data_IF_875272553391
#
_entry.id   IF_875272553391
#
_cell.length_a   1.000
_cell.length_b   1.000
_cell.length_c   1.000
_cell.angle_alpha   90.00
_cell.angle_beta   90.00
_cell.angle_gamma   90.00
#
_symmetry.space_group_name_H-M   'P 1'
#
loop_
_entity.id
_entity.type
_entity.pdbx_description
1 polymer ?
#
# COMPACT_ATOMS: atom_id res chain seq x y z
N UNK A 1 -7.69 31.57 2.91
CA UNK A 1 -7.73 30.86 1.37
C UNK A 1 -7.29 28.96 1.75
N UNK A 2 -6.52 28.95 2.43
CA UNK A 2 -5.74 27.55 1.98
C UNK A 2 -6.73 26.55 3.07
N UNK A 3 -6.99 26.81 4.41
CA UNK A 3 -8.25 25.76 5.08
C UNK A 3 -9.40 25.17 4.12
N UNK A 4 -9.96 26.51 3.49
CA UNK A 4 -10.93 25.66 2.46
C UNK A 4 -10.60 24.94 1.35
N UNK A 5 -9.24 25.11 1.15
CA UNK A 5 -8.82 24.65 -0.37
C UNK A 5 -8.47 23.03 0.34
N UNK A 6 -7.97 23.11 1.54
CA UNK A 6 -7.65 21.69 2.25
C UNK A 6 -8.91 20.87 2.60
N UNK A 7 -9.91 21.78 2.94
CA UNK A 7 -11.07 21.25 3.39
C UNK A 7 -11.81 20.52 1.84
N UNK A 8 -11.75 20.85 0.59
CA UNK A 8 -12.02 20.68 -0.42
C UNK A 8 -11.39 19.20 -1.01
N UNK A 9 -10.16 19.52 -0.73
CA UNK A 9 -9.23 18.65 -1.35
C UNK A 9 -9.79 17.39 -0.66
N UNK A 10 -9.85 17.44 0.32
CA UNK A 10 -10.37 16.07 1.50
C UNK A 10 -12.04 15.85 1.16
N UNK A 11 -12.96 16.47 0.68
CA UNK A 11 -14.05 16.36 0.40
C UNK A 11 -14.28 15.55 -0.88
N UNK A 12 -13.23 16.20 -1.72
CA UNK A 12 -13.28 15.07 -3.39
C UNK A 12 -12.79 13.69 -3.06
N UNK A 13 -11.66 13.60 -2.15
CA UNK A 13 -10.77 12.29 -1.68
C UNK A 13 -11.79 11.63 -1.05
N UNK A 14 -12.85 12.20 0.04
CA UNK A 14 -14.38 11.52 0.54
C UNK A 14 -15.46 10.75 -0.87
N UNK A 15 -15.63 11.59 -1.43
CA UNK A 15 -16.36 11.45 -2.62
C UNK A 15 -16.01 9.85 -3.73
N UNK A 16 -14.61 9.92 -3.69
CA UNK A 16 -13.71 8.98 -4.49
C UNK A 16 -13.71 7.76 -3.32
N UNK A 17 -13.55 7.86 -2.33
CA UNK A 17 -13.32 6.88 -1.43
C UNK A 17 -14.85 6.39 -1.21
N UNK A 18 -15.96 6.99 -1.10
CA UNK A 18 -17.50 6.71 -1.15
C UNK A 18 -17.88 5.93 -2.37
N UNK A 19 -17.33 6.50 -3.57
CA UNK A 19 -17.47 6.22 -5.19
C UNK A 19 -17.12 4.88 -5.08
N UNK A 20 -16.13 4.60 -4.58
CA UNK A 20 -15.55 3.06 -4.75
C UNK A 20 -16.69 2.17 -4.23
N UNK A 21 -18.06 2.40 -3.03
CA UNK A 21 -18.26 1.28 -2.05
C UNK A 21 -20.07 1.67 -2.83
N UNK A 22 -20.50 2.19 -3.75
CA UNK A 22 -21.74 2.32 -4.68
C UNK A 22 -21.84 1.31 -6.21
N UNK A 23 -22.96 1.13 -6.36
CA UNK A 23 -23.44 0.18 -7.73
C UNK A 23 -22.11 1.19 -8.68
N UNK A 24 -22.00 0.43 -10.51
CA UNK A 24 -21.63 1.39 -11.32
C UNK A 24 -21.89 2.53 -11.49
N UNK A 25 -23.76 1.78 -11.63
CA UNK A 25 -24.86 3.51 -11.65
C UNK A 25 -24.93 4.64 -10.99
N UNK A 26 -24.59 4.14 -10.15
CA UNK A 26 -24.73 5.32 -8.97
C UNK A 26 -23.14 6.35 -8.72
N UNK A 27 -22.15 5.01 -9.20
CA UNK A 27 -20.72 5.73 -9.09
C UNK A 27 -19.94 6.84 -9.90
N UNK A 28 -21.14 6.86 -11.16
CA UNK A 28 -21.16 8.36 -11.97
C UNK A 28 -21.23 9.68 -10.98
N UNK A 29 -22.47 9.69 -10.78
CA UNK A 29 -23.08 11.18 -10.27
C UNK A 29 -21.95 11.18 -8.61
N UNK A 30 -21.55 10.30 -7.82
CA UNK A 30 -20.80 10.55 -6.22
C UNK A 30 -19.05 11.21 -7.33
N UNK A 31 -18.83 10.84 -8.45
CA UNK A 31 -17.14 10.82 -9.14
C UNK A 31 -17.54 12.24 -9.60
N UNK A 32 -18.56 12.78 -10.34
CA UNK A 32 -18.96 14.04 -10.74
C UNK A 32 -18.73 15.25 -9.77
N UNK A 33 -18.99 15.23 -8.55
CA UNK A 33 -19.45 15.74 -7.63
C UNK A 33 -17.58 15.98 -6.87
N UNK A 34 -17.27 15.09 -7.18
CA UNK A 34 -15.49 15.26 -7.04
C UNK A 34 -15.04 16.27 -7.93
N UNK A 35 -15.00 15.42 -9.25
CA UNK A 35 -14.64 16.40 -10.14
C UNK A 35 -15.13 17.90 -10.17
N UNK A 36 -16.31 18.45 -9.66
CA UNK A 36 -16.97 19.78 -9.73
C UNK A 36 -15.81 20.28 -8.43
N UNK A 37 -15.85 19.85 -7.48
CA UNK A 37 -15.07 20.60 -6.74
C UNK A 37 -13.49 20.74 -7.20
N UNK A 38 -12.63 19.90 -7.36
CA UNK A 38 -11.23 20.19 -8.68
C UNK A 38 -11.47 20.75 -9.62
N UNK A 39 -12.30 21.07 -10.72
CA UNK A 39 -12.48 22.20 -11.42
C UNK A 39 -12.65 23.35 -11.37
N UNK A 40 -13.81 23.62 -10.00
CA UNK A 40 -13.63 25.08 -9.24
C UNK A 40 -12.17 25.29 -8.70
N UNK A 41 -11.47 24.31 -8.18
CA UNK A 41 -10.02 24.98 -7.05
C UNK A 41 -9.26 25.13 -8.35
N UNK A 42 -8.87 24.20 -9.47
CA UNK A 42 -7.99 24.01 -10.18
C UNK A 42 -7.12 23.23 -9.65
N UNK A 43 -5.51 23.94 -9.95
CA UNK A 43 -4.23 23.68 -9.34
C UNK A 43 -3.93 23.99 -7.92
N UNK A 44 -5.33 24.91 -7.51
CA UNK A 44 -5.03 25.74 -5.71
C UNK A 44 -4.32 24.60 -4.78
N UNK A 45 -4.51 23.34 -4.30
CA UNK A 45 -4.46 22.32 -3.76
C UNK A 45 -2.97 22.35 -3.60
N UNK A 46 -2.91 22.09 -1.85
CA UNK A 46 -1.29 21.92 -1.30
C UNK A 46 -0.85 20.58 -1.93
N UNK A 47 -1.62 19.61 -1.83
CA UNK A 47 -1.63 18.19 -1.90
C UNK A 47 -1.33 17.89 -3.31
N UNK A 48 -0.47 17.69 -4.02
CA UNK A 48 -0.50 17.19 -5.44
C UNK A 48 -1.18 15.29 -5.48
N UNK A 49 -0.91 14.44 -4.61
CA UNK A 49 -0.90 13.35 -4.04
C UNK A 49 -2.84 13.61 -4.45
N UNK A 50 -3.79 14.05 -3.76
CA UNK A 50 -4.85 14.62 -3.98
C UNK A 50 -5.12 14.79 -5.27
N UNK A 51 -5.34 15.25 -6.04
CA UNK A 51 -5.19 16.02 -7.83
C UNK A 51 -4.89 13.89 -8.18
N UNK A 52 -3.61 13.62 -8.04
CA UNK A 52 -3.63 12.46 -8.80
C UNK A 52 -4.31 11.64 -8.43
N UNK A 53 -5.17 11.09 -7.46
CA UNK A 53 -6.16 10.36 -6.96
C UNK A 53 -7.76 10.65 -7.77
N UNK A 54 -7.81 12.17 -8.26
CA UNK A 54 -8.59 12.38 -9.10
C UNK A 54 -8.79 12.25 -9.75
N UNK A 55 -7.34 12.63 -10.90
CA UNK A 55 -7.03 12.40 -12.51
C UNK A 55 -7.14 10.95 -12.29
N UNK A 56 -6.84 9.71 -11.73
CA UNK A 56 -7.08 8.39 -11.83
C UNK A 56 -8.14 8.12 -11.82
N UNK A 57 -9.10 8.55 -11.00
CA UNK A 57 -10.91 8.28 -11.24
C UNK A 57 -11.68 9.14 -12.46
N UNK A 58 -10.78 10.22 -13.40
CA UNK A 58 -10.83 10.75 -14.19
C UNK A 58 -10.87 9.77 -15.40
N UNK A 59 -11.54 10.03 -17.06
CA UNK A 59 -11.30 9.89 -18.46
C UNK A 59 -11.09 10.76 -19.32
N UNK A 60 -10.46 10.41 -20.22
CA UNK A 60 -9.84 11.70 -21.53
C UNK A 60 -9.69 12.73 -21.12
N UNK A 61 -9.95 13.71 -21.48
CA UNK A 61 -9.49 15.21 -21.29
C UNK A 61 -9.27 15.70 -20.27
N UNK A 62 -11.00 15.05 -19.16
CA UNK A 62 -11.00 15.40 -17.98
C UNK A 62 -9.71 14.73 -17.06
N UNK A 63 -9.24 13.56 -17.10
CA UNK A 63 -8.15 13.37 -16.72
C UNK A 63 -6.84 13.93 -17.08
N UNK A 64 -6.32 14.17 -18.43
CA UNK A 64 -5.01 14.89 -18.91
C UNK A 64 -5.15 16.59 -17.69
N UNK A 65 -6.58 17.13 -17.60
CA UNK A 65 -7.07 18.39 -17.01
C UNK A 65 -6.50 18.47 -16.06
N UNK A 66 -7.03 17.60 -15.26
CA UNK A 66 -6.69 17.12 -13.69
C UNK A 66 -4.99 16.68 -13.48
N UNK A 67 -4.79 15.95 -14.31
CA UNK A 67 -3.33 15.42 -14.35
C UNK A 67 -2.28 16.83 -14.50
N UNK A 68 -3.01 17.93 -14.95
CA UNK A 68 -1.60 19.01 -15.68
C UNK A 68 -1.87 19.94 -14.37
N UNK A 69 -3.11 19.78 -13.36
CA UNK A 69 -3.81 20.45 -12.07
C UNK A 69 -2.33 20.10 -10.51
N UNK A 70 -2.44 18.25 -11.30
CA UNK A 70 -1.27 17.93 -10.60
C UNK A 70 -0.06 18.02 -10.56
N UNK A 71 0.15 18.35 -11.73
CA UNK A 71 1.56 18.58 -12.10
C UNK A 71 2.11 20.02 -11.47
N UNK A 72 1.14 21.44 -11.97
CA UNK A 72 1.49 22.82 -11.13
C UNK A 72 1.59 22.44 -9.93
N UNK A 73 1.05 21.77 -8.98
CA UNK A 73 0.83 21.59 -7.57
C UNK A 73 1.91 21.38 -7.23
N UNK A 74 2.81 19.83 -7.98
CA UNK A 74 3.81 19.37 -7.56
C UNK A 74 5.13 20.07 -7.59
N UNK A 75 4.97 20.94 -8.73
CA UNK A 75 6.35 21.97 -9.33
C UNK A 75 6.24 23.41 -8.31
N UNK A 76 5.36 23.53 -7.23
CA UNK A 76 5.15 24.92 -6.28
C UNK A 76 5.52 23.96 -4.85
N UNK A 77 5.56 22.59 -4.74
CA UNK A 77 5.83 22.07 -3.43
C UNK A 77 7.42 22.12 -3.55
N UNK A 78 8.07 22.51 -2.61
CA UNK A 78 9.52 21.73 -2.30
C UNK A 78 9.49 21.01 -1.51
N UNK A 79 8.85 20.16 -0.99
CA UNK A 79 8.86 18.61 0.07
C UNK A 79 8.67 17.63 -0.97
N UNK A 80 9.09 16.42 -0.42
CA UNK A 80 9.52 15.17 -0.52
C UNK A 80 8.30 14.90 -1.57
N UNK A 81 7.08 15.37 -1.38
CA UNK A 81 5.83 15.01 -2.26
C UNK A 81 5.46 15.40 -3.54
N UNK A 82 6.79 16.73 -3.57
CA UNK A 82 6.82 17.09 -4.59
C UNK A 82 7.08 15.83 -6.03
N UNK A 83 8.27 15.01 -5.78
CA UNK A 83 9.01 14.40 -6.74
C UNK A 83 7.28 13.19 -7.45
N UNK A 84 6.91 12.67 -5.95
CA UNK A 84 5.62 11.60 -5.89
C UNK A 84 4.85 11.77 -7.28
N UNK A 85 4.60 13.32 -7.01
CA UNK A 85 3.31 14.22 -7.61
C UNK A 85 4.12 14.38 -8.83
N UNK A 86 4.77 14.62 -9.17
CA UNK A 86 5.41 14.26 -10.26
C UNK A 86 5.54 13.08 -11.22
N UNK A 87 5.95 12.16 -10.85
CA UNK A 87 5.91 10.73 -11.36
C UNK A 87 4.32 10.54 -11.18
N UNK A 88 3.40 9.97 -10.69
CA UNK A 88 2.25 9.54 -10.62
C UNK A 88 1.09 10.78 -11.46
N UNK A 89 1.71 11.55 -11.59
CA UNK A 89 1.13 12.85 -12.88
C UNK A 89 1.52 12.53 -14.55
N UNK A 90 2.60 12.30 -14.32
CA UNK A 90 3.48 11.69 -15.76
C UNK A 90 2.97 10.47 -16.62
N UNK A 91 1.94 9.50 -15.53
CA UNK A 91 1.42 8.43 -16.21
C UNK A 91 -0.36 8.79 -16.42
N UNK A 92 -0.47 9.73 -16.24
CA UNK A 92 -1.70 10.19 -16.96
C UNK A 92 -1.42 11.19 -17.73
N UNK A 93 -0.67 11.98 -18.49
CA UNK A 93 -0.34 12.51 -19.26
C UNK A 93 -0.08 11.76 -20.53
N UNK A 94 -0.42 12.45 -21.83
CA UNK A 94 -0.14 12.06 -23.17
C UNK A 94 1.90 11.82 -23.05
N UNK A 95 2.43 11.01 -23.85
CA UNK A 95 3.65 10.24 -24.21
C UNK A 95 4.88 11.49 -24.14
N UNK A 96 4.49 12.16 -24.98
CA UNK A 96 5.58 13.29 -25.42
C UNK A 96 5.46 14.32 -24.32
N UNK A 97 4.47 14.49 -22.73
CA UNK A 97 4.73 15.78 -21.69
C UNK A 97 5.24 14.29 -20.63
N UNK A 98 4.54 13.54 -20.66
CA UNK A 98 4.59 12.20 -19.57
C UNK A 98 6.38 12.21 -19.55
N UNK A 99 6.98 11.95 -20.66
CA UNK A 99 8.62 11.38 -21.03
C UNK A 99 9.52 13.28 -19.74
N UNK A 100 9.07 14.11 -20.47
CA UNK A 100 9.42 15.77 -19.99
C UNK A 100 9.25 15.21 -18.33
N UNK A 101 8.55 15.11 -18.02
CA UNK A 101 7.41 15.11 -16.69
C UNK A 101 8.53 13.99 -16.20
N UNK A 102 8.88 12.78 -16.52
CA UNK A 102 9.34 12.17 -16.16
C UNK A 102 10.71 12.39 -15.69
N UNK A 103 11.88 13.08 -16.59
CA UNK A 103 13.02 13.73 -16.53
C UNK A 103 12.86 14.53 -15.95
N UNK A 104 11.94 15.55 -15.56
CA UNK A 104 12.16 16.75 -14.53
C UNK A 104 12.20 15.94 -12.82
N UNK A 105 11.12 14.97 -13.33
CA UNK A 105 10.96 14.24 -11.75
C UNK A 105 12.65 13.36 -11.28
N UNK A 106 13.25 13.05 -12.45
CA UNK A 106 14.55 12.39 -12.18
C UNK A 106 15.67 13.52 -11.93
N UNK A 107 15.36 14.08 -12.31
CA UNK A 107 16.69 15.50 -12.15
C UNK A 107 16.14 16.27 -10.58
N UNK A 108 14.83 16.86 -10.11
CA UNK A 108 14.39 16.81 -8.93
C UNK A 108 15.21 16.07 -7.83
N UNK A 109 15.12 14.70 -8.16
CA UNK A 109 16.04 13.94 -7.24
C UNK A 109 16.82 14.18 -6.83
N UNK A 110 17.62 14.44 -7.95
CA UNK A 110 19.72 14.42 -8.25
C UNK A 110 19.76 12.83 -8.63
N UNK A 111 18.89 12.22 -9.26
CA UNK A 111 19.29 10.74 -9.92
C UNK A 111 17.62 9.40 -9.74
N UNK A 112 18.21 8.90 -9.27
CA UNK A 112 16.98 7.50 -9.11
C UNK A 112 16.00 8.16 -7.81
N UNK A 113 14.75 8.22 -8.11
CA UNK A 113 13.68 9.19 -7.48
C UNK A 113 13.79 8.50 -5.98
N UNK A 114 14.11 8.71 -5.03
CA UNK A 114 13.52 7.96 -3.77
C UNK A 114 12.15 7.86 -3.55
N UNK A 115 11.00 8.12 -4.39
CA UNK A 115 9.56 7.70 -4.05
C UNK A 115 9.70 6.60 -5.21
N UNK A 116 10.02 6.16 -5.72
CA UNK A 116 10.16 4.86 -6.88
C UNK A 116 10.31 3.59 -5.84
N UNK A 117 10.31 3.64 -4.94
CA UNK A 117 10.53 2.51 -3.98
C UNK A 117 9.59 1.24 -4.43
N UNK A 118 10.01 0.10 -5.17
CA UNK A 118 8.70 -0.97 -5.53
C UNK A 118 8.25 -1.29 -4.75
N UNK A 119 6.74 -1.08 -5.41
CA UNK A 119 5.43 -1.10 -4.69
C UNK A 119 4.50 -0.39 -5.62
N UNK A 120 2.96 -0.98 -5.20
CA UNK A 120 2.32 -0.40 -6.14
C UNK A 120 1.61 0.89 -6.37
N UNK A 121 2.50 1.77 -6.50
CA UNK A 121 2.70 3.62 -6.82
C UNK A 121 2.88 3.68 -7.93
N UNK A 122 3.35 3.27 -8.43
CA UNK A 122 3.78 3.64 -10.01
C UNK A 122 3.15 2.92 -10.95
N UNK A 123 2.01 3.69 -11.66
CA UNK A 123 1.18 3.11 -12.93
C UNK A 123 2.52 2.32 -14.04
N UNK A 124 1.59 1.26 -14.74
CA UNK A 124 2.33 1.01 -16.16
C UNK A 124 3.37 2.47 -16.82
N UNK A 125 2.01 3.49 -17.27
CA UNK A 125 2.39 4.48 -18.08
C UNK A 125 3.49 5.05 -17.07
N UNK A 126 3.71 5.56 -16.10
CA UNK A 126 4.51 6.39 -14.98
C UNK A 126 5.78 5.68 -15.39
N UNK A 127 6.11 4.15 -15.40
CA UNK A 127 7.32 3.19 -15.37
C UNK A 127 7.75 3.08 -16.27
N UNK A 128 7.24 3.04 -18.18
CA UNK A 128 7.04 3.49 -18.77
C UNK A 128 8.11 4.81 -18.93
N UNK A 129 7.49 5.71 -18.71
CA UNK A 129 7.73 7.30 -18.90
C UNK A 129 9.32 7.47 -18.45
N UNK A 130 9.14 6.54 -17.19
CA UNK A 130 10.70 6.53 -16.20
C UNK A 130 11.95 5.93 -16.89
N UNK A 131 11.57 4.93 -17.45
CA UNK A 131 12.11 4.59 -18.20
C UNK A 131 13.03 5.03 -19.25
N UNK A 132 12.11 5.66 -19.69
CA UNK A 132 12.71 6.42 -20.92
C UNK A 132 13.90 7.59 -20.53
N UNK A 133 13.21 8.18 -19.57
CA UNK A 133 13.63 9.64 -19.30
C UNK A 133 15.13 8.69 -18.36
N UNK A 134 15.11 7.67 -18.02
CA UNK A 134 16.51 7.22 -17.48
C UNK A 134 17.51 6.94 -18.30
N UNK A 135 17.22 7.19 -19.51
CA UNK A 135 18.33 6.70 -20.62
C UNK A 135 19.50 7.85 -20.78
N UNK A 136 19.72 9.00 -20.31
CA UNK A 136 20.02 9.95 -19.96
C UNK A 136 20.99 9.52 -19.09
N UNK A 137 20.98 9.00 -17.88
CA UNK A 137 21.30 9.11 -16.84
C UNK A 137 22.73 7.94 -16.55
N UNK A 138 23.70 8.67 -15.74
CA UNK A 138 24.99 7.69 -15.85
C UNK A 138 24.61 5.82 -15.64
N UNK A 139 25.25 5.07 -16.02
CA UNK A 139 25.37 3.88 -15.94
C UNK A 139 24.87 3.55 -14.12
N UNK A 140 25.19 3.87 -13.22
CA UNK A 140 24.79 3.70 -11.49
C UNK A 140 23.44 3.96 -11.28
N UNK A 141 23.57 4.84 -11.42
CA UNK A 141 22.00 5.39 -11.12
C UNK A 141 20.81 5.16 -12.40
N UNK A 142 21.21 5.16 -13.50
CA UNK A 142 20.42 3.97 -14.65
C UNK A 142 19.82 2.74 -13.94
N UNK A 143 20.84 1.83 -13.53
CA UNK A 143 20.54 0.59 -13.00
C UNK A 143 19.45 0.84 -12.04
N UNK A 144 19.93 1.68 -11.08
CA UNK A 144 18.56 1.84 -9.59
C UNK A 144 17.48 2.10 -9.96
N UNK A 145 17.39 2.88 -11.39
CA UNK A 145 15.94 3.23 -12.27
C UNK A 145 15.44 2.29 -12.00
N UNK A 146 16.06 1.24 -12.75
CA UNK A 146 15.51 0.14 -13.83
C UNK A 146 14.61 -0.85 -13.05
N UNK A 147 15.83 -0.98 -11.95
CA UNK A 147 15.25 -2.26 -10.69
C UNK A 147 14.41 -1.76 -9.78
N UNK A 148 14.12 -0.58 -9.71
CA UNK A 148 12.74 0.08 -8.55
C UNK A 148 11.77 0.42 -9.60
N UNK A 149 11.73 -0.12 -11.36
CA UNK A 149 10.90 0.22 -12.19
C UNK A 149 10.44 -1.33 -12.51
N UNK A 150 11.03 -2.32 -12.19
CA UNK A 150 11.29 -3.60 -12.64
C UNK A 150 9.42 -4.23 -12.46
N UNK A 151 8.96 -4.41 -11.07
CA UNK A 151 7.47 -4.62 -11.25
C UNK A 151 6.72 -3.85 -11.67
N UNK A 152 6.69 -2.61 -12.05
CA UNK A 152 5.82 -1.82 -13.07
C UNK A 152 5.79 -1.78 -14.60
N UNK A 153 6.85 -2.43 -14.77
CA UNK A 153 7.33 -2.17 -16.41
C UNK A 153 6.32 -3.70 -16.77
N UNK A 154 6.05 -3.05 -18.44
CA UNK A 154 5.87 -4.54 -19.05
C UNK A 154 7.14 -5.34 -19.48
N UNK A 155 6.37 -6.52 -19.99
CA UNK A 155 7.06 -7.37 -20.29
C UNK A 155 8.43 -7.80 -20.52
N UNK A 156 8.05 -6.29 -22.12
CA UNK A 156 9.26 -6.40 -23.11
C UNK A 156 10.24 -5.45 -22.18
N UNK A 157 9.58 -4.02 -21.91
CA UNK A 157 10.14 -3.25 -21.12
C UNK A 157 11.27 -3.64 -19.90
N UNK A 158 10.28 -4.90 -19.37
CA UNK A 158 10.78 -5.66 -18.20
C UNK A 158 12.01 -6.71 -18.84
N UNK A 159 12.24 -7.07 -19.48
CA UNK A 159 13.01 -7.78 -20.14
C UNK A 159 14.55 -7.16 -20.75
N UNK A 160 14.11 -6.21 -21.45
CA UNK A 160 15.07 -5.27 -21.78
C UNK A 160 15.93 -4.69 -20.80
N UNK A 161 14.92 -4.08 -19.64
CA UNK A 161 15.47 -3.27 -18.13
C UNK A 161 16.59 -3.98 -17.57
N UNK A 162 16.39 -5.51 -17.19
CA UNK A 162 16.78 -6.97 -17.08
C UNK A 162 18.01 -7.12 -18.02
N UNK A 163 17.84 -6.73 -19.17
CA UNK A 163 19.47 -7.87 -19.56
C UNK A 163 20.18 -6.08 -19.41
N UNK A 164 19.68 -5.08 -19.69
CA UNK A 164 20.85 -3.93 -18.92
C UNK A 164 21.62 -3.98 -17.75
N UNK A 165 20.63 -4.21 -16.45
CA UNK A 165 20.95 -4.57 -15.13
C UNK A 165 21.90 -5.49 -14.86
N UNK A 166 21.93 -6.55 -15.76
CA UNK A 166 22.99 -7.50 -16.28
C UNK A 166 24.22 -7.30 -16.74
N UNK A 167 24.00 -6.68 -17.80
CA UNK A 167 25.20 -6.39 -18.29
C UNK A 167 26.30 -5.48 -17.56
N UNK A 168 25.60 -4.72 -16.93
CA UNK A 168 26.17 -3.36 -16.11
C UNK A 168 26.33 -3.26 -14.35
N UNK A 169 26.33 -5.36 -14.31
CA UNK A 169 26.54 -5.56 -12.91
C UNK A 169 27.51 -5.67 -11.85
N UNK A 170 27.41 -4.66 -10.47
CA UNK A 170 28.47 -4.34 -9.80
C UNK A 170 28.03 -5.22 -8.36
N UNK A 171 28.62 -5.72 -7.52
CA UNK A 171 28.38 -6.00 -6.45
C UNK A 171 27.50 -4.91 -5.16
N UNK A 172 27.51 -3.50 -5.62
CA UNK A 172 27.22 -2.46 -4.99
C UNK A 172 26.21 -1.62 -5.62
N UNK A 173 25.73 -2.42 -6.67
CA UNK A 173 25.22 -0.97 -7.84
C UNK A 173 23.84 -1.30 -7.07
N UNK A 174 23.36 -1.67 -6.07
CA UNK A 174 22.02 -0.92 -5.20
C UNK A 174 22.20 -0.41 -4.03
N UNK A 175 21.81 0.84 -3.72
CA UNK A 175 21.49 1.47 -2.30
C UNK A 175 21.08 1.02 -1.57
N UNK A 176 19.49 -0.02 -1.57
CA UNK A 176 18.56 -0.08 -0.65
C UNK A 176 18.57 -1.73 -0.97
N UNK A 177 18.19 -2.18 0.39
CA UNK A 177 17.52 -3.91 0.57
C UNK A 177 16.17 -3.63 -0.88
N UNK A 178 15.51 -3.18 -0.54
CA UNK A 178 14.21 -2.97 -1.35
C UNK A 178 14.48 -3.00 -2.83
N UNK A 179 15.63 -2.45 -3.27
CA UNK A 179 16.07 -2.40 -4.99
C UNK A 179 16.52 -3.60 -5.14
N UNK A 180 17.32 -4.52 -4.30
CA UNK A 180 17.58 -5.76 -4.26
C UNK A 180 16.23 -6.70 -4.12
N UNK A 181 15.98 -6.55 -3.46
CA UNK A 181 14.76 -7.52 -3.20
C UNK A 181 13.77 -7.68 -4.79
N UNK A 182 13.52 -6.06 -5.42
CA UNK A 182 12.78 -6.06 -6.27
C UNK A 182 13.34 -7.09 -7.74
N UNK A 183 14.91 -6.59 -7.83
CA UNK A 183 15.44 -7.11 -9.06
C UNK A 183 15.79 -8.75 -9.15
N UNK A 184 15.44 -9.36 -7.44
CA UNK A 184 15.57 -10.72 -7.02
C UNK A 184 14.81 -11.85 -7.74
N UNK A 185 13.74 -11.22 -8.51
CA UNK A 185 12.72 -11.79 -9.36
C UNK A 185 12.99 -12.50 -10.59
N UNK A 186 13.95 -11.53 -11.00
CA UNK A 186 14.67 -11.97 -11.81
C UNK A 186 15.46 -12.15 -12.70
N UNK A 187 16.83 -12.36 -11.86
CA UNK A 187 18.09 -12.75 -11.96
C UNK A 187 17.86 -14.44 -12.99
N UNK A 188 19.22 -13.87 -13.56
CA UNK A 188 19.67 -15.10 -14.52
C UNK A 188 20.21 -16.14 -12.96
N UNK A 189 20.21 -17.14 -13.70
CA UNK A 189 20.94 -17.89 -13.02
C UNK A 189 22.69 -18.02 -12.38
N UNK A 190 23.60 -17.15 -13.93
CA UNK A 190 24.74 -16.52 -13.37
C UNK A 190 24.56 -15.52 -11.91
N UNK A 191 23.84 -15.03 -11.94
CA UNK A 191 23.18 -14.06 -11.41
C UNK A 191 23.13 -14.19 -9.89
N UNK A 192 22.64 -14.90 -9.91
CA UNK A 192 21.88 -15.80 -8.90
C UNK A 192 22.68 -16.38 -7.92
N UNK A 193 23.95 -17.04 -8.83
CA UNK A 193 25.22 -18.09 -8.41
C UNK A 193 25.80 -16.80 -7.31
N UNK A 194 26.11 -15.13 -8.25
CA UNK A 194 27.02 -14.74 -7.30
C UNK A 194 26.49 -13.88 -6.49
N UNK A 195 25.00 -13.68 -6.40
CA UNK A 195 24.03 -13.03 -5.00
C UNK A 195 24.07 -13.39 -4.25
N UNK A 196 24.50 -15.27 -4.25
CA UNK A 196 24.32 -16.14 -3.44
C UNK A 196 25.90 -16.10 -2.42
N UNK A 197 26.63 -15.49 -3.82
CA UNK A 197 27.96 -15.82 -2.86
C UNK A 197 28.00 -13.96 -2.16
N UNK A 198 27.36 -13.47 -2.35
CA UNK A 198 27.43 -12.09 -1.20
C UNK A 198 26.61 -11.81 -0.42
N UNK A 199 25.82 -13.02 0.36
CA UNK A 199 25.14 -12.56 1.31
C UNK A 199 25.42 -12.47 2.78
N UNK A 200 25.36 -11.35 3.50
CA UNK A 200 23.81 -11.37 3.70
C UNK A 200 23.61 -9.69 2.97
N UNK A 201 24.40 -8.99 1.81
CA UNK A 201 24.51 -7.76 1.38
C UNK A 201 23.12 -8.19 0.81
N UNK A 202 22.56 -9.41 0.49
CA UNK A 202 21.52 -9.70 -1.08
C UNK A 202 20.24 -10.30 0.51
N UNK A 203 18.78 -9.66 0.41
CA UNK A 203 17.46 -10.14 0.84
C UNK A 203 17.52 -11.61 0.42
N UNK A 204 17.78 -12.50 2.29
CA UNK A 204 18.04 -14.07 1.74
C UNK A 204 16.23 -14.68 1.26
N UNK A 205 15.64 -13.86 2.09
CA UNK A 205 13.78 -14.52 1.75
C UNK A 205 13.47 -13.79 0.34
N UNK A 206 13.78 -12.77 -0.25
CA UNK A 206 13.94 -12.92 -1.97
C UNK A 206 14.62 -13.73 -2.51
N UNK A 207 16.37 -14.65 -2.34
CA UNK A 207 16.58 -15.04 -3.05
C UNK A 207 16.16 -16.88 -2.74
N UNK A 208 15.54 -16.37 -1.97
CA UNK A 208 14.97 -18.24 -1.28
C UNK A 208 14.03 -18.38 -2.43
N UNK A 209 12.99 -16.97 -2.00
CA UNK A 209 11.68 -17.39 -3.48
C UNK A 209 12.53 -17.22 -5.12
N UNK A 210 13.62 -17.03 -5.38
CA UNK A 210 13.76 -17.60 -6.59
C UNK A 210 14.76 -18.35 -6.64
N UNK A 211 15.44 -19.21 -5.76
CA UNK A 211 15.61 -20.53 -6.05
C UNK A 211 14.19 -21.34 -5.47
N UNK A 212 13.24 -20.96 -4.97
CA UNK A 212 11.93 -22.24 -5.64
C UNK A 212 11.91 -21.56 -6.84
N UNK A 213 11.35 -20.46 -7.40
CA UNK A 213 11.60 -20.04 -8.89
C UNK A 213 11.86 -20.66 -9.74
N UNK A 214 13.63 -21.42 -9.74
CA UNK A 214 14.03 -22.57 -10.37
C UNK A 214 14.46 -23.76 -10.68
N UNK A 215 13.28 -23.95 -9.34
CA UNK A 215 13.43 -25.36 -9.01
C UNK A 215 14.41 -25.92 -7.77
N UNK A 216 15.20 -25.20 -7.28
CA UNK A 216 16.31 -25.00 -5.97
C UNK A 216 15.56 -25.55 -5.34
N UNK A 217 14.52 -25.67 -4.61
CA UNK A 217 13.88 -25.73 -3.27
C UNK A 217 14.43 -26.27 -1.90
N UNK A 218 15.14 -27.22 -2.10
CA UNK A 218 16.13 -27.55 -1.08
C UNK A 218 17.05 -26.56 -0.73
N UNK A 219 17.77 -25.97 -1.62
CA UNK A 219 18.93 -24.91 -1.36
C UNK A 219 18.19 -23.46 -1.05
N UNK A 220 17.07 -23.26 -1.20
CA UNK A 220 16.21 -21.99 -0.30
C UNK A 220 16.11 -22.54 0.72
N UNK A 221 15.60 -23.34 0.91
CA UNK A 221 15.44 -23.64 2.63
C UNK A 221 16.50 -23.99 3.38
N UNK A 222 17.46 -24.93 2.74
CA UNK A 222 18.91 -24.31 3.64
C UNK A 222 19.61 -22.84 3.53
N UNK A 223 19.17 -22.02 2.49
CA UNK A 223 19.56 -20.63 2.66
C UNK A 223 18.91 -19.88 3.75
N UNK A 224 18.10 -19.82 3.70
CA UNK A 224 16.87 -19.38 5.50
C UNK A 224 17.22 -19.74 6.67
N UNK A 225 17.79 -21.27 6.58
CA UNK A 225 17.53 -21.75 7.86
C UNK A 225 19.76 -21.54 7.84
N UNK A 226 20.57 -21.67 7.03
CA UNK A 226 22.12 -21.29 6.89
C UNK A 226 22.03 -19.33 7.67
N UNK A 227 21.25 -18.82 6.94
CA UNK A 227 21.42 -17.30 7.46
C UNK A 227 20.91 -16.81 9.13
N UNK A 228 20.25 -17.98 9.20
CA UNK A 228 18.90 -17.83 10.60
C UNK A 228 20.24 -17.90 11.52
N UNK A 229 21.44 -17.34 11.85
CA UNK A 229 22.21 -16.59 13.07
C UNK A 229 21.59 -15.02 13.33
N UNK A 230 21.17 -14.52 12.19
CA UNK A 230 19.89 -13.30 12.73
C UNK A 230 18.88 -13.76 13.36
N UNK A 231 18.32 -12.65 14.14
CA UNK A 231 17.60 -13.12 15.38
C UNK A 231 15.93 -13.76 15.08
N UNK A 232 15.71 -14.17 16.10
CA UNK A 232 14.38 -15.00 15.54
C UNK A 232 13.24 -14.53 15.04
N UNK A 233 13.11 -13.36 15.49
CA UNK A 233 12.00 -12.52 14.44
C UNK A 233 12.53 -13.07 12.90
N UNK A 234 13.88 -11.79 12.33
CA UNK A 234 14.29 -12.05 10.97
C UNK A 234 13.53 -13.28 10.29
N UNK A 235 14.35 -14.40 11.19
CA UNK A 235 14.16 -15.66 10.79
C UNK A 235 12.49 -16.09 10.68
N UNK A 236 11.78 -16.05 11.45
CA UNK A 236 10.34 -15.99 11.06
C UNK A 236 9.88 -15.79 9.90
N UNK A 237 10.04 -14.27 9.77
CA UNK A 237 9.50 -13.14 8.65
C UNK A 237 10.21 -14.54 7.47
N UNK A 238 11.34 -14.62 7.50
CA UNK A 238 12.05 -15.08 6.00
C UNK A 238 11.40 -16.62 5.70
N UNK A 239 11.14 -17.28 6.66
CA UNK A 239 10.64 -18.85 6.79
C UNK A 239 9.39 -18.62 6.03
N UNK A 240 8.19 -17.50 6.87
CA UNK A 240 6.99 -17.16 6.55
C UNK A 240 6.41 -17.04 4.83
N UNK A 241 7.62 -15.84 4.32
CA UNK A 241 7.79 -15.60 3.05
C UNK A 241 8.34 -16.68 2.20
N UNK A 242 9.09 -17.76 2.50
CA UNK A 242 9.45 -18.36 2.17
C UNK A 242 8.27 -19.84 1.87
N UNK A 243 7.82 -19.92 2.88
CA UNK A 243 6.62 -20.85 2.82
C UNK A 243 5.19 -20.48 1.94
N UNK A 244 5.13 -18.82 1.60
CA UNK A 244 4.62 -19.07 0.83
C UNK A 244 5.13 -19.24 -1.15
N UNK A 245 5.85 -19.05 -1.13
CA UNK A 245 6.84 -19.47 -2.35
C UNK A 245 6.41 -20.77 -2.77
N UNK A 246 6.74 -21.76 -1.73
CA UNK A 246 6.42 -23.27 -1.45
C UNK A 246 5.36 -24.21 -1.42
N UNK A 247 5.65 -24.93 -2.73
CA UNK A 247 4.24 -25.31 -2.78
C UNK A 247 3.58 -26.54 -1.31
N UNK A 248 2.19 -26.49 -1.19
CA UNK A 248 1.92 -27.27 0.19
C UNK A 248 2.99 -28.15 0.98
N UNK A 249 3.15 -29.45 0.11
CA UNK A 249 4.12 -30.19 0.70
C UNK A 249 5.35 -30.09 1.00
N UNK A 250 5.37 -29.08 0.68
CA UNK A 250 7.52 -28.70 0.95
C UNK A 250 7.72 -27.38 1.52
N UNK A 251 6.20 -26.86 2.25
CA UNK A 251 6.27 -25.51 3.04
C UNK A 251 7.11 -25.98 4.65
N UNK A 252 7.88 -24.94 5.03
CA UNK A 252 9.06 -25.25 6.29
C UNK A 252 7.77 -25.39 7.75
N UNK A 253 6.79 -26.36 7.43
CA UNK A 253 5.81 -26.27 8.85
C UNK A 253 6.22 -26.10 9.99
N UNK A 254 7.25 -27.29 10.44
CA UNK A 254 7.87 -27.73 11.28
C UNK A 254 8.76 -26.47 11.77
N UNK A 255 9.35 -25.88 11.05
CA UNK A 255 10.86 -24.84 11.64
C UNK A 255 9.82 -23.71 11.92
N UNK A 256 8.68 -23.29 11.20
CA UNK A 256 7.92 -22.14 11.62
C UNK A 256 7.10 -22.11 12.85
N UNK A 257 6.64 -23.45 13.10
CA UNK A 257 6.34 -23.86 14.39
C UNK A 257 7.36 -23.60 15.68
N UNK A 258 8.18 -24.44 15.44
CA UNK A 258 9.34 -23.95 16.39
C UNK A 258 9.86 -22.81 17.08
N UNK A 259 10.01 -22.08 15.60
CA UNK A 259 10.42 -21.06 16.07
C UNK A 259 9.25 -19.96 16.56
N UNK A 260 8.52 -20.00 16.06
CA UNK A 260 7.16 -19.12 16.97
C UNK A 260 7.65 -19.46 17.94
N UNK A 261 7.89 -20.61 18.74
CA UNK A 261 7.74 -20.98 20.03
C UNK A 261 8.95 -20.43 21.20
N UNK A 262 9.97 -20.28 20.35
CA UNK A 262 10.87 -19.33 21.13
C UNK A 262 10.77 -17.67 21.40
N UNK A 263 9.92 -17.13 19.99
CA UNK A 263 9.53 -16.20 19.98
C UNK A 263 8.63 -15.43 21.05
N UNK A 264 8.61 -14.00 21.47
CA UNK A 264 7.98 -13.30 22.55
C UNK A 264 6.24 -13.24 22.31
N UNK A 265 5.37 -13.31 22.80
CA UNK A 265 3.88 -13.31 22.20
C UNK A 265 3.78 -11.76 21.19
N UNK A 266 4.46 -10.88 21.41
CA UNK A 266 4.14 -9.54 20.90
C UNK A 266 4.93 -9.85 19.42
N UNK A 267 6.17 -10.36 19.29
CA UNK A 267 6.44 -11.01 18.08
C UNK A 267 5.89 -11.65 17.26
N UNK A 268 5.06 -12.31 17.89
CA UNK A 268 4.41 -13.84 16.85
C UNK A 268 2.99 -13.15 16.65
N UNK A 269 2.30 -12.38 17.50
CA UNK A 269 1.23 -11.12 16.90
C UNK A 269 1.62 -10.69 15.34
N UNK A 270 3.08 -10.05 15.82
CA UNK A 270 3.08 -8.73 14.74
C UNK A 270 3.68 -9.75 13.67
N UNK A 271 4.09 -10.94 13.53
CA UNK A 271 4.37 -11.52 12.44
C UNK A 271 3.34 -11.85 11.75
N UNK A 272 1.97 -12.49 12.47
CA UNK A 272 0.67 -12.91 12.20
C UNK A 272 -0.20 -11.81 11.47
N UNK A 273 -0.07 -10.55 11.78
CA UNK A 273 -0.29 -9.53 11.43
C UNK A 273 0.20 -9.14 9.86
N UNK A 274 1.38 -8.88 9.85
CA UNK A 274 2.35 -8.71 8.72
C UNK A 274 2.03 -9.50 7.94
N UNK A 275 2.01 -10.80 7.88
CA UNK A 275 1.74 -12.30 6.86
C UNK A 275 0.67 -13.21 7.34
N UNK A 276 -0.54 -12.19 7.48
CA UNK A 276 -1.44 -13.36 7.61
C UNK A 276 -2.69 -14.58 6.93
N UNK A 277 -1.55 -14.99 5.52
CA UNK A 277 -2.12 -15.69 4.72
C UNK A 277 -1.09 -16.49 4.59
N UNK A 278 0.52 -16.32 4.95
CA UNK A 278 1.23 -17.67 5.40
C UNK A 278 1.14 -18.17 6.39
N UNK A 279 0.70 -17.27 7.76
CA UNK A 279 0.54 -17.60 9.09
C UNK A 279 -0.47 -18.97 9.13
N UNK A 280 -1.86 -18.81 8.35
CA UNK A 280 -2.44 -19.24 8.37
C UNK A 280 -2.24 -20.78 7.68
N UNK A 281 -1.62 -20.73 6.20
CA UNK A 281 -0.75 -21.48 5.85
C UNK A 281 0.16 -22.56 6.29
N UNK A 282 1.04 -22.38 7.44
CA UNK A 282 2.19 -22.84 7.91
C UNK A 282 1.72 -23.12 9.29
N UNK A 283 0.95 -21.75 10.23
CA UNK A 283 0.30 -22.78 11.69
C UNK A 283 -0.54 -23.60 12.10
N UNK A 284 -1.68 -22.98 11.16
CA UNK A 284 -3.10 -23.80 10.47
C UNK A 284 -3.89 -22.44 11.07
N UNK A 285 -4.82 -22.31 11.02
CA UNK A 285 -6.14 -21.49 11.02
C UNK A 285 -6.25 -21.20 12.63
N UNK A 286 -6.49 -21.99 13.29
CA UNK A 286 -6.75 -22.03 14.84
C UNK A 286 -5.45 -21.88 15.77
N UNK A 287 -4.36 -22.28 15.03
CA UNK A 287 -3.21 -21.46 15.69
C UNK A 287 -3.01 -20.23 15.38
N UNK A 288 -3.14 -19.58 14.74
CA UNK A 288 -2.96 -18.38 13.94
C UNK A 288 -3.80 -16.99 14.67
N UNK A 289 -5.07 -17.53 15.30
CA UNK A 289 -6.05 -17.05 15.73
C UNK A 289 -5.99 -17.35 17.10
N UNK A 290 -5.36 -17.93 18.20
CA UNK A 290 -4.94 -18.07 18.85
C UNK A 290 -3.95 -17.48 19.58
N UNK A 291 -2.69 -17.19 18.77
CA UNK A 291 -1.79 -16.17 18.47
C UNK A 291 -2.10 -14.81 18.29
N UNK A 292 -2.96 -14.43 17.62
CA UNK A 292 -3.42 -13.22 17.42
C UNK A 292 -4.18 -12.45 18.87
N UNK A 293 -5.27 -13.57 19.46
CA UNK A 293 -6.20 -13.09 20.67
C UNK A 293 -5.33 -13.21 22.14
N UNK A 294 -3.92 -13.93 21.60
CA UNK A 294 -3.01 -14.49 23.06
C UNK A 294 -1.98 -12.82 23.23
N UNK A 295 -2.43 -12.15 22.16
CA UNK A 295 -1.35 -10.78 21.95
C UNK A 295 -1.56 -10.06 23.08
N UNK A 296 -0.59 -9.98 24.08
CA UNK A 296 -0.47 -9.08 25.34
C UNK A 296 0.26 -8.61 25.21
N UNK A 297 0.37 -6.97 24.98
CA UNK A 297 1.14 -5.71 25.00
C UNK A 297 1.38 -4.44 25.89
N UNK A 298 2.23 -4.12 25.90
CA UNK A 298 2.27 -3.11 27.03
C UNK A 298 1.69 -1.27 25.89
N UNK A 299 1.73 -1.65 24.92
CA UNK A 299 1.39 -0.73 23.92
C UNK A 299 0.16 -0.82 23.03
N UNK A 300 -0.72 -1.44 24.03
CA UNK A 300 -2.09 -1.24 23.91
C UNK A 300 -2.76 -2.43 23.07
N UNK A 301 -3.96 -2.37 22.87
CA UNK A 301 -4.85 -3.23 21.73
C UNK A 301 -4.43 -3.15 19.92
N UNK A 302 -3.70 -2.45 19.70
CA UNK A 302 -2.84 -2.04 18.44
C UNK A 302 -3.04 -3.41 17.68
N UNK A 303 -1.99 -3.81 18.29
CA UNK A 303 -1.35 -5.19 17.09
C UNK A 303 -2.40 -6.23 17.44
N UNK A 304 -3.26 -6.72 18.10
CA UNK A 304 -4.37 -7.49 18.50
C UNK A 304 -5.31 -7.60 17.56
N UNK A 305 -5.93 -6.68 17.64
CA UNK A 305 -6.65 -5.76 16.95
C UNK A 305 -6.55 -5.90 15.24
N UNK A 306 -4.83 -5.20 14.59
CA UNK A 306 -4.84 -5.38 13.40
C UNK A 306 -4.49 -6.79 12.83
N UNK A 307 -3.72 -7.81 13.68
CA UNK A 307 -4.18 -9.15 13.35
C UNK A 307 -5.08 -9.88 13.22
N UNK A 308 -5.90 -9.67 14.15
CA UNK A 308 -7.78 -10.20 13.83
C UNK A 308 -7.99 -9.66 12.82
N UNK A 309 -8.10 -8.37 12.16
CA UNK A 309 -8.91 -7.70 11.09
C UNK A 309 -8.36 -8.41 9.73
N UNK A 310 -6.98 -8.54 10.30
CA UNK A 310 -5.95 -8.93 8.65
C UNK A 310 -6.17 -10.57 8.79
N UNK A 311 -6.42 -11.47 9.52
CA UNK A 311 -6.71 -12.88 9.58
C UNK A 311 -8.20 -12.79 8.91
N UNK A 312 -9.01 -11.72 9.39
CA UNK A 312 -10.40 -12.30 8.46
C UNK A 312 -10.48 -12.37 7.22
N UNK A 313 -9.34 -11.60 6.29
CA UNK A 313 -9.54 -12.10 5.21
C UNK A 313 -8.27 -13.41 4.63
N UNK A 314 -7.74 -13.77 5.62
CA UNK A 314 -6.77 -14.57 5.13
C UNK A 314 -7.63 -15.76 5.47
N UNK A 315 -8.37 -16.52 6.41
CA UNK A 315 -8.90 -17.26 6.88
C UNK A 315 -10.06 -18.03 5.73
N UNK A 316 -10.06 -19.25 6.08
CA UNK A 316 -11.75 -20.17 5.46
C UNK A 316 -12.67 -19.19 5.68
N UNK A 317 -13.76 -19.43 4.74
CA UNK A 317 -14.79 -18.61 4.50
C UNK A 317 -15.53 -18.54 6.21
N UNK A 318 -16.05 -19.69 6.18
CA UNK A 318 -16.38 -20.35 7.56
C UNK A 318 -16.06 -19.56 9.01
N UNK A 319 -14.95 -18.93 8.77
CA UNK A 319 -14.37 -18.40 9.84
C UNK A 319 -14.39 -17.02 10.16
N UNK A 320 -14.29 -15.71 8.93
CA UNK A 320 -13.87 -15.21 8.65
C UNK A 320 -14.71 -13.47 9.37
N UNK A 321 -16.15 -13.83 9.72
CA UNK A 321 -17.12 -13.50 10.18
C UNK A 321 -16.86 -13.57 11.75
N UNK A 322 -16.80 -14.43 12.70
CA UNK A 322 -15.97 -14.56 13.49
C UNK A 322 -14.72 -13.99 13.78
N UNK A 323 -13.79 -14.33 13.43
CA UNK A 323 -12.75 -13.27 13.44
C UNK A 323 -12.44 -11.73 13.44
N UNK A 324 -13.76 -11.38 12.14
CA UNK A 324 -13.56 -10.01 12.17
C UNK A 324 -14.49 -9.63 13.54
N UNK A 325 -15.73 -10.21 14.14
CA UNK A 325 -16.28 -9.49 15.32
C UNK A 325 -15.11 -10.09 16.42
N UNK A 326 -14.27 -11.23 16.51
CA UNK A 326 -13.14 -10.55 17.55
C UNK A 326 -12.45 -9.55 17.25
N UNK A 327 -12.02 -8.45 15.84
CA UNK A 327 -11.47 -8.06 15.90
C UNK A 327 -12.55 -6.80 16.35
N UNK A 328 -13.45 -6.89 16.00
CA UNK A 328 -14.68 -5.36 16.58
C UNK A 328 -14.55 -4.93 18.39
N UNK A 329 -14.45 -6.72 19.29
CA UNK A 329 -14.19 -6.55 20.48
C UNK A 329 -13.05 -6.59 20.72
N UNK A 330 -11.92 -6.54 20.24
CA UNK A 330 -10.74 -6.20 20.62
C UNK A 330 -10.23 -4.81 20.32
N UNK A 331 -10.57 -4.07 19.55
CA UNK A 331 -11.10 -2.64 19.32
C UNK A 331 -11.72 -1.97 19.92
N UNK A 332 -12.81 -2.17 20.34
CA UNK A 332 -14.12 -1.70 21.65
C UNK A 332 -13.04 -2.15 23.03
N UNK A 333 -12.41 -3.38 23.51
CA UNK A 333 -11.57 -3.37 25.12
C UNK A 333 -10.53 -2.38 24.74
N UNK A 334 -10.12 -2.06 23.71
CA UNK A 334 -8.42 -1.45 23.13
C UNK A 334 -8.68 0.33 23.33
N UNK A 335 -9.97 0.38 23.61
CA UNK A 335 -9.84 2.09 24.00
C UNK A 335 -10.06 2.87 22.67
N UNK A 336 -10.23 2.36 21.64
CA UNK A 336 -10.86 2.90 20.34
C UNK A 336 -9.58 3.31 19.38
N UNK A 337 -8.52 2.50 19.54
CA UNK A 337 -7.32 3.12 18.71
C UNK A 337 -6.98 3.51 17.08
N UNK A 338 -7.14 5.15 16.99
CA UNK A 338 -6.56 5.52 15.22
C UNK A 338 -6.23 3.90 14.71
N UNK A 339 -4.50 3.97 15.03
CA UNK A 339 -3.59 3.20 13.92
C UNK A 339 -4.58 1.82 14.06
N UNK A 340 -5.35 1.06 14.39
CA UNK A 340 -5.97 0.00 14.58
C UNK A 340 -7.06 0.01 13.82
N UNK A 341 -8.29 1.08 13.61
CA UNK A 341 -9.11 1.02 12.71
C UNK A 341 -8.74 1.29 11.21
N UNK A 342 -7.72 1.10 11.01
CA UNK A 342 -7.32 1.38 9.71
C UNK A 342 -7.02 -0.55 9.00
N UNK A 343 -6.34 -1.06 10.05
CA UNK A 343 -6.36 -2.33 9.47
C UNK A 343 -8.38 -3.29 10.06
N UNK A 344 -8.83 -2.60 10.52
CA UNK A 344 -10.04 -2.81 10.78
C UNK A 344 -11.09 -2.71 9.83
N UNK A 345 -11.12 -1.85 9.45
CA UNK A 345 -11.82 -0.98 8.37
C UNK A 345 -11.10 -2.19 6.42
N UNK A 346 -10.36 -2.95 6.92
CA UNK A 346 -9.76 -3.48 5.58
C UNK A 346 -10.68 -4.92 5.72
N UNK A 347 -11.21 -5.31 6.71
CA UNK A 347 -11.70 -6.22 7.51
C UNK A 347 -13.80 -6.22 7.28
N UNK A 348 -14.15 -4.80 6.88
CA UNK A 348 -15.51 -4.35 6.91
C UNK A 348 -16.67 -5.59 6.46
N UNK A 349 -15.86 -6.28 4.81
CA UNK A 349 -16.69 -7.31 4.23
C UNK A 349 -17.76 -8.32 5.14
N UNK A 350 -16.62 -8.48 6.15
CA UNK A 350 -16.84 -9.63 6.92
C UNK A 350 -17.43 -9.11 8.49
N UNK A 351 -17.67 -8.21 9.08
CA UNK A 351 -17.89 -6.95 10.10
C UNK A 351 -19.75 -7.17 10.32
N UNK A 352 -20.34 -7.21 11.10
CA UNK A 352 -21.70 -7.52 10.96
C UNK A 352 -22.28 -6.43 11.08
N UNK A 353 -23.58 -5.93 10.23
CA UNK A 353 -24.33 -4.83 9.94
C UNK A 353 -24.19 -3.41 11.12
N UNK A 354 -24.97 -4.57 12.14
CA UNK A 354 -24.77 -3.82 13.17
C UNK A 354 -23.40 -3.07 13.73
N UNK A 355 -22.51 -4.12 14.07
CA UNK A 355 -21.11 -4.04 14.88
C UNK A 355 -20.75 -2.59 13.53
N UNK A 356 -20.83 -2.48 11.74
CA UNK A 356 -20.22 -1.69 11.59
C UNK A 356 -20.89 -0.15 11.64
N UNK A 357 -22.37 -0.24 12.10
CA UNK A 357 -23.00 1.13 12.66
C UNK A 357 -22.27 1.27 14.09
N UNK A 358 -22.35 0.71 14.84
CA UNK A 358 -21.63 1.12 16.08
C UNK A 358 -20.21 1.57 15.92
N UNK A 359 -19.38 1.14 15.04
CA UNK A 359 -17.86 1.31 14.91
C UNK A 359 -18.12 2.92 14.06
N UNK A 360 -18.88 3.22 13.21
CA UNK A 360 -19.04 4.78 12.87
C UNK A 360 -19.88 5.61 13.40
N UNK A 361 -20.61 4.73 14.88
CA UNK A 361 -21.24 5.55 16.04
C UNK A 361 -20.38 6.03 16.37
N UNK A 362 -19.20 5.42 17.37
CA UNK A 362 -17.79 5.38 17.98
C UNK A 362 -17.24 6.49 17.41
N UNK A 363 -16.44 5.98 16.43
CA UNK A 363 -14.90 6.68 15.17
C UNK A 363 -15.46 7.49 14.88
N UNK A 364 -16.43 7.96 13.77
CA UNK A 364 -16.83 8.75 13.12
C UNK A 364 -16.66 10.66 14.01
N UNK A 365 -15.32 11.15 13.34
CA UNK A 365 -14.99 12.43 14.42
C UNK A 365 -14.14 12.84 15.15
N UNK A 366 -14.04 10.86 16.00
CA UNK A 366 -13.53 11.04 17.62
C UNK A 366 -11.68 10.82 17.34
N UNK A 367 -11.18 10.06 15.96
CA UNK A 367 -9.50 10.27 16.26
C UNK A 367 -9.07 11.23 14.80
N UNK A 368 -9.51 12.30 14.67
CA UNK A 368 -8.59 12.97 14.18
C UNK A 368 -8.14 13.77 14.44
N UNK A 369 -7.18 13.62 16.00
CA UNK A 369 -6.88 15.04 16.70
C UNK A 369 -6.78 16.42 16.81
N UNK A 370 -7.41 17.16 15.96
CA UNK A 370 -7.47 18.10 14.83
C UNK A 370 -8.99 18.37 14.85
N UNK A 371 -10.10 19.15 15.28
CA UNK A 371 -11.17 19.11 14.93
C UNK A 371 -11.33 20.36 13.95
N UNK A 372 -10.98 19.84 12.64
CA UNK A 372 -10.87 20.49 11.20
C UNK A 372 -12.13 19.92 10.49
N UNK A 373 -12.38 20.48 9.42
CA UNK A 373 -13.11 19.70 8.44
C UNK A 373 -12.48 18.78 7.39
N UNK A 374 -11.56 19.12 6.95
CA UNK A 374 -9.96 18.18 6.57
C UNK A 374 -10.21 17.21 7.11
N UNK A 375 -9.70 17.00 8.22
CA UNK A 375 -9.84 16.08 9.31
C UNK A 375 -10.59 14.93 9.47
N UNK A 376 -11.99 15.87 9.24
CA UNK A 376 -13.42 14.81 9.20
C UNK A 376 -13.15 14.31 7.79
N UNK A 377 -13.04 14.70 7.06
CA UNK A 377 -13.01 13.91 5.24
C UNK A 377 -11.90 13.13 4.97
N UNK A 378 -10.53 13.52 5.64
CA UNK A 378 -9.59 12.64 5.03
C UNK A 378 -8.49 12.24 6.11
N UNK A 379 -8.68 12.84 7.89
CA UNK A 379 -7.83 12.54 8.38
C UNK A 379 -8.45 11.06 9.37
N UNK A 380 -7.54 10.39 10.57
CA UNK A 380 -8.06 9.17 10.95
C UNK A 380 -9.76 9.21 11.60
N UNK A 381 -9.81 8.19 11.36
CA UNK A 381 -11.63 7.64 11.05
C UNK A 381 -12.42 8.45 10.42
N UNK A 382 -11.79 9.02 9.43
CA UNK A 382 -12.55 10.03 8.64
C UNK A 382 -13.60 9.22 8.17
N UNK A 383 -14.33 10.02 7.38
CA UNK A 383 -14.95 9.25 5.90
C UNK A 383 -14.82 8.51 5.09
N UNK A 384 -13.51 8.99 4.71
CA UNK A 384 -13.12 8.40 3.15
C UNK A 384 -12.66 6.96 4.03
N UNK A 385 -12.16 7.06 5.17
CA UNK A 385 -11.48 5.75 5.89
C UNK A 385 -12.47 4.73 6.04
N UNK A 386 -13.53 5.17 6.81
CA UNK A 386 -14.83 4.68 6.77
C UNK A 386 -15.68 4.45 5.98
N UNK A 387 -15.86 4.30 4.76
CA UNK A 387 -16.38 4.34 3.55
C UNK A 387 -17.10 3.00 3.51
N UNK A 388 -16.25 1.67 3.54
CA UNK A 388 -16.77 0.85 3.72
C UNK A 388 -17.41 -0.02 4.56
N UNK A 389 -17.44 0.59 5.80
CA UNK A 389 -18.48 0.50 6.88
C UNK A 389 -19.36 0.98 6.60
N UNK A 390 -19.73 2.48 5.71
CA UNK A 390 -20.72 2.50 5.47
C UNK A 390 -21.83 1.63 4.54
N UNK A 391 -20.94 1.43 4.05
CA UNK A 391 -22.04 0.37 2.91
C UNK A 391 -21.91 -0.75 3.65
N UNK A 392 -21.65 -1.55 4.56
CA UNK A 392 -21.53 -2.43 5.53
C UNK A 392 -23.05 -2.38 6.82
N UNK A 393 -22.76 -1.48 7.08
CA UNK A 393 -24.19 -0.74 8.01
C UNK A 393 -25.17 -0.45 7.05
N UNK A 394 -25.37 0.18 6.34
CA UNK A 394 -26.68 0.48 5.71
C UNK A 394 -27.21 0.46 4.33
N UNK A 395 -25.86 -0.44 3.18
CA UNK A 395 -25.76 -0.27 1.90
C UNK A 395 -25.82 0.71 1.60
N UNK A 396 -26.18 0.66 -0.37
CA UNK A 396 -26.06 1.45 -1.02
C UNK A 396 -26.37 3.12 -0.61
N UNK A 397 -27.55 3.27 -0.03
CA UNK A 397 -28.39 3.94 0.45
C UNK A 397 -27.44 4.96 1.47
N UNK A 398 -26.84 4.32 2.31
CA UNK A 398 -26.08 5.01 3.28
C UNK A 398 -24.70 5.85 3.09
N UNK A 399 -24.34 4.82 2.24
CA UNK A 399 -23.18 5.58 1.46
C UNK A 399 -23.52 6.79 0.45
N UNK A 400 -24.65 6.64 -0.41
CA UNK A 400 -25.30 8.08 -1.36
C UNK A 400 -25.81 9.42 -0.43
N UNK A 401 -26.29 8.79 1.01
CA UNK A 401 -26.58 9.78 2.13
C UNK A 401 -25.36 10.77 2.76
N UNK A 402 -24.60 9.89 3.13
CA UNK A 402 -23.36 10.13 3.40
C UNK A 402 -22.28 11.30 2.09
N UNK A 403 -22.53 10.30 1.11
CA UNK A 403 -21.70 11.35 -0.33
C UNK A 403 -22.34 12.75 -0.30
N UNK A 404 -23.76 12.74 -0.13
CA UNK A 404 -24.87 13.92 -0.26
C UNK A 404 -24.09 14.97 0.33
N UNK A 405 -24.40 14.60 2.00
CA UNK A 405 -23.39 15.42 3.02
C UNK A 405 -22.41 16.02 2.95
N UNK A 406 -21.16 14.95 2.01
CA UNK A 406 -19.69 15.75 1.76
C UNK A 406 -20.07 16.68 1.04
N UNK A 407 -21.04 16.61 -0.32
CA UNK A 407 -21.13 17.51 -1.48
C UNK A 407 -22.10 18.68 -0.50
N UNK A 408 -22.76 18.73 -0.09
CA UNK A 408 -23.48 19.80 1.03
C UNK A 408 -22.91 20.40 1.90
N UNK A 409 -21.60 20.23 2.53
CA UNK A 409 -20.60 20.64 3.07
C UNK A 409 -20.10 21.89 2.53
N UNK A 410 -19.32 21.84 1.45
CA UNK A 410 -19.14 22.81 0.33
C UNK A 410 -19.62 24.21 0.55
N UNK A 411 -21.20 23.98 0.82
CA UNK A 411 -22.32 25.53 0.96
C UNK A 411 -22.19 26.10 1.88
N UNK A 412 -21.15 25.59 3.11
CA UNK A 412 -21.35 26.32 4.19
C UNK A 412 -19.72 26.67 3.95
N UNK A 413 -18.98 25.59 4.11
CA UNK A 413 -17.43 26.45 3.67
C UNK A 413 -17.36 27.89 2.97
N UNK A 414 -18.16 28.22 1.93
CA UNK A 414 -18.18 29.06 0.84
C UNK A 414 -19.44 29.72 1.25
N UNK A 415 -19.97 30.03 2.24
CA UNK A 415 -21.31 31.04 2.31
C UNK A 415 -21.03 31.85 3.54
N UNK A 416 -19.49 31.68 4.59
CA UNK A 416 -19.54 32.51 5.65
C UNK A 416 -18.01 33.69 4.87
N UNK A 417 -17.97 33.77 3.59
CA UNK A 417 -16.53 34.35 2.98
C UNK A 417 -17.58 36.16 2.94
#
# INVERSE_FOLDING_TARGET
MTPCLEADAARALSLLALAAEVSPSARAGVLERAFEIVENTGAGWSSPSALVAVAEAAEGERRIRVARFALAAARRSDEGDAVWGLVAAAGLLPEEEAQEVAAEAIARAGGAPPALVPGPRVSEASAVALERASRSLPAPQRIRVLARLLSALPAEARARAVQEIERRWAPWCFETREEAEAVTPSLSEPLLERALEEVPVWPVHALGARLVSVGREDEARALVLRWAGSSAGYRADALLRLGEALPPGRRPVEEVRALFEELAPEERCHRVKEHPSASVALLGDEAALRIAEGCVEPSGSYARTGALARLAGALPESMRAEAARRAVLAFEAGGHDADALGDLCGAAPWISPADAARLLSASLLDASGTPSLAGVFQGWASVAQLAGLFRRAGGEETVLAAAEEVALAGRWLHRVG
#
